data_IF_143333603150
#
_entry.id   IF_143333603150
#
_cell.length_a   1.000
_cell.length_b   1.000
_cell.length_c   1.000
_cell.angle_alpha   90.00
_cell.angle_beta   90.00
_cell.angle_gamma   90.00
#
_symmetry.space_group_name_H-M   'P 1'
#
loop_
_entity.id
_entity.type
_entity.pdbx_description
1 polymer ?
#
# COMPACT_ATOMS: atom_id res chain seq x y z
N UNK A 1 0.05 -18.39 -33.85
CA UNK A 1 1.23 -17.80 -32.64
C UNK A 1 -0.36 -17.85 -31.28
N UNK A 2 0.08 -19.40 -30.21
CA UNK A 2 -1.25 -20.06 -29.66
C UNK A 2 -1.82 -19.24 -28.34
N UNK A 3 -2.85 -18.47 -28.30
CA UNK A 3 -3.51 -17.72 -27.53
C UNK A 3 -3.77 -18.97 -26.15
N UNK A 4 -3.86 -19.90 -26.64
CA UNK A 4 -3.56 -21.27 -25.59
C UNK A 4 -2.51 -21.48 -24.54
N UNK A 5 -1.56 -21.28 -25.02
CA UNK A 5 0.04 -21.27 -24.43
C UNK A 5 0.48 -19.70 -23.41
N UNK A 6 -0.35 -18.51 -23.82
CA UNK A 6 -0.28 -17.49 -22.53
C UNK A 6 -1.47 -17.49 -21.83
N UNK A 7 -2.40 -18.52 -21.48
CA UNK A 7 -3.25 -18.82 -21.08
C UNK A 7 -3.18 -20.08 -20.01
N UNK A 8 -2.19 -20.78 -20.38
CA UNK A 8 -1.94 -22.26 -20.07
C UNK A 8 -0.65 -21.72 -18.79
N UNK A 9 -0.01 -20.43 -18.81
CA UNK A 9 1.01 -20.21 -17.70
C UNK A 9 0.84 -18.73 -16.98
N UNK A 10 -0.78 -18.73 -16.95
CA UNK A 10 -1.40 -18.16 -15.37
C UNK A 10 -1.11 -19.22 -14.79
N UNK A 11 -0.21 -19.71 -13.31
CA UNK A 11 -0.27 -20.29 -13.02
C UNK A 11 -0.94 -19.69 -11.20
N UNK A 12 -2.21 -19.43 -11.44
CA UNK A 12 -2.83 -19.03 -10.10
C UNK A 12 -2.08 -19.41 -8.84
N UNK A 13 -1.85 -18.03 -8.60
CA UNK A 13 -1.42 -18.23 -7.14
C UNK A 13 -2.07 -18.67 -6.26
N UNK A 14 -2.34 -18.98 -5.04
CA UNK A 14 -2.88 -19.39 -4.14
C UNK A 14 -4.14 -18.55 -3.75
N UNK A 15 -5.14 -19.09 -3.84
CA UNK A 15 -5.99 -17.76 -3.71
C UNK A 15 -5.86 -16.99 -2.25
N UNK A 16 -6.08 -17.57 -1.60
CA UNK A 16 -5.11 -17.14 0.08
C UNK A 16 -3.81 -15.70 0.35
N UNK A 17 -3.12 -15.92 -0.77
CA UNK A 17 -2.42 -14.38 -1.04
C UNK A 17 -3.23 -13.66 -2.37
N UNK A 18 -3.76 -13.98 -2.81
CA UNK A 18 -4.49 -12.78 -3.56
C UNK A 18 -5.49 -11.86 -2.68
N UNK A 19 -5.98 -12.73 -2.07
CA UNK A 19 -7.43 -12.42 -0.77
C UNK A 19 -6.57 -11.87 0.12
N UNK A 20 -5.62 -11.85 0.72
CA UNK A 20 -4.97 -11.30 1.94
C UNK A 20 -4.45 -10.05 1.11
N UNK A 21 -4.48 -9.44 -0.01
CA UNK A 21 -3.32 -8.14 -0.90
C UNK A 21 -5.02 -7.40 -0.92
N UNK A 22 -6.29 -8.20 -1.43
CA UNK A 22 -7.36 -7.48 -1.62
C UNK A 22 -7.75 -7.00 -0.22
N UNK A 23 -7.84 -7.75 0.92
CA UNK A 23 -8.14 -7.18 2.08
C UNK A 23 -7.40 -6.17 2.61
N UNK A 24 -5.49 -6.39 2.96
CA UNK A 24 -4.74 -5.38 3.47
C UNK A 24 -4.95 -3.87 2.05
N UNK A 25 -5.07 -4.14 1.10
CA UNK A 25 -5.41 -3.25 0.30
C UNK A 25 -6.95 -1.98 0.46
N UNK A 26 -7.51 -2.57 0.89
CA UNK A 26 -9.22 -1.79 1.76
C UNK A 26 -8.51 -1.36 2.79
N UNK A 27 -8.10 -2.32 3.66
CA UNK A 27 -7.81 -1.48 5.29
C UNK A 27 -7.01 -0.17 4.79
N UNK A 28 -5.80 -0.20 4.33
CA UNK A 28 -4.93 0.57 3.96
C UNK A 28 -5.37 1.94 3.02
N UNK A 29 -6.49 1.48 2.15
CA UNK A 29 -7.38 2.72 1.99
C UNK A 29 -8.09 3.24 2.63
N UNK A 30 -8.82 2.33 3.41
CA UNK A 30 -9.79 3.18 4.63
C UNK A 30 -9.34 4.01 5.60
N UNK A 31 -7.89 3.50 6.10
CA UNK A 31 -7.22 4.30 6.99
C UNK A 31 -6.84 5.37 6.00
N UNK A 32 -5.94 5.55 5.18
CA UNK A 32 -5.87 6.57 4.44
C UNK A 32 -6.95 7.59 4.35
N UNK A 33 -8.22 7.22 3.25
CA UNK A 33 -9.42 8.03 3.53
C UNK A 33 -9.85 8.48 4.83
N UNK A 34 -9.75 7.86 6.35
CA UNK A 34 -9.94 7.86 7.37
C UNK A 34 -8.99 9.74 8.09
N UNK A 35 -7.78 9.36 7.70
CA UNK A 35 -7.01 10.49 7.60
C UNK A 35 -7.25 11.99 6.77
N UNK A 36 -7.51 11.45 5.36
CA UNK A 36 -7.53 12.36 4.54
C UNK A 36 -9.38 13.66 4.96
N UNK A 37 -10.07 12.76 5.19
CA UNK A 37 -11.68 13.22 5.66
C UNK A 37 -11.37 14.06 7.02
N UNK A 38 -10.56 13.29 8.30
CA UNK A 38 -10.12 13.96 9.33
C UNK A 38 -9.33 15.49 9.14
N UNK A 39 -8.38 15.19 8.09
CA UNK A 39 -7.25 16.76 7.83
C UNK A 39 -8.05 17.85 7.11
N UNK A 40 -8.89 17.11 6.10
CA UNK A 40 -9.87 18.24 5.69
C UNK A 40 -11.36 19.02 6.50
N UNK A 41 -11.46 18.45 7.76
CA UNK A 41 -12.67 18.81 8.94
C UNK A 41 -11.36 19.56 9.79
N UNK A 42 -10.00 19.59 9.68
CA UNK A 42 -9.67 20.21 10.50
C UNK A 42 -9.65 19.63 12.06
N UNK A 43 -9.85 18.50 11.93
CA UNK A 43 -9.95 17.80 13.62
C UNK A 43 -8.44 17.48 13.83
N UNK A 44 -8.04 17.76 14.97
CA UNK A 44 -6.56 17.15 15.58
C UNK A 44 -6.68 15.45 16.04
N UNK A 45 -6.03 14.58 15.06
CA UNK A 45 -5.77 13.31 14.91
C UNK A 45 -5.08 13.25 16.45
N UNK A 46 -6.26 13.17 17.73
CA UNK A 46 -6.18 12.80 18.81
C UNK A 46 -6.09 11.06 18.93
N UNK A 47 -4.82 10.61 18.80
CA UNK A 47 -4.10 9.81 19.05
C UNK A 47 -3.92 8.62 20.24
N UNK A 48 -5.43 7.72 21.23
CA UNK A 48 -5.33 7.39 22.19
C UNK A 48 -4.03 6.30 22.63
N UNK A 49 -3.72 5.90 22.00
CA UNK A 49 -2.26 5.27 21.84
C UNK A 49 -0.66 5.93 22.31
N UNK A 50 -0.49 6.60 20.92
CA UNK A 50 0.59 7.43 20.69
C UNK A 50 0.35 8.76 20.64
N UNK A 51 0.69 9.59 21.76
CA UNK A 51 0.60 11.14 21.58
C UNK A 51 1.83 11.73 20.62
N UNK A 52 1.42 12.35 19.31
CA UNK A 52 2.44 12.63 18.76
C UNK A 52 1.35 12.47 16.97
N UNK A 53 0.20 11.46 16.83
CA UNK A 53 -0.39 11.94 15.23
C UNK A 53 -0.80 13.27 14.88
N UNK A 54 -1.30 14.17 15.91
CA UNK A 54 -1.39 15.38 15.58
C UNK A 54 -0.41 16.27 15.26
N UNK A 55 0.97 15.56 15.83
CA UNK A 55 2.50 16.62 15.48
C UNK A 55 2.65 16.36 14.17
N UNK A 56 2.52 15.07 13.53
CA UNK A 56 2.95 14.46 12.60
C UNK A 56 1.96 14.59 11.68
N UNK A 57 0.96 14.60 11.36
CA UNK A 57 -0.29 15.17 10.68
C UNK A 57 -0.11 16.63 10.28
N UNK A 58 0.22 17.60 11.46
CA UNK A 58 -0.12 18.99 11.25
C UNK A 58 1.34 19.81 10.63
N UNK A 59 2.65 18.59 10.97
CA UNK A 59 3.66 18.89 10.06
C UNK A 59 3.54 19.01 8.60
N UNK A 60 5.02 19.81 8.42
CA UNK A 60 4.98 20.58 6.69
C UNK A 60 5.25 19.43 5.82
N UNK A 61 5.58 18.37 6.38
CA UNK A 61 5.61 17.00 5.91
C UNK A 61 4.21 16.11 5.50
N UNK A 62 3.27 16.10 6.70
CA UNK A 62 1.60 16.08 6.26
C UNK A 62 1.33 15.88 5.23
N UNK A 63 1.49 17.46 4.48
CA UNK A 63 1.07 17.78 2.95
C UNK A 63 2.47 17.89 2.38
N UNK A 64 2.43 17.39 0.58
CA UNK A 64 3.40 17.84 0.00
C UNK A 64 2.68 19.12 -1.08
N UNK A 65 3.33 19.92 -0.97
CA UNK A 65 2.93 21.52 -1.61
C UNK A 65 1.67 21.45 -0.91
N UNK A 66 0.32 21.67 -0.93
CA UNK A 66 -1.24 21.74 -0.87
C UNK A 66 -1.84 20.54 -0.68
N UNK A 67 -1.30 18.93 -0.77
CA UNK A 67 -2.03 18.03 -1.03
C UNK A 67 -1.54 16.96 0.17
N UNK A 68 -2.20 16.24 1.01
CA UNK A 68 -1.75 15.37 2.21
C UNK A 68 -1.80 14.23 1.63
N UNK A 69 -0.29 13.99 2.07
CA UNK A 69 -0.07 12.76 1.97
C UNK A 69 -0.69 11.17 1.96
N UNK A 70 -1.64 11.66 2.48
CA UNK A 70 -2.99 10.47 2.89
C UNK A 70 -3.66 10.09 1.85
N UNK A 71 -3.66 11.12 0.51
CA UNK A 71 -4.24 11.01 -0.74
C UNK A 71 -2.95 10.14 -1.56
N UNK A 72 -1.95 10.46 -1.53
CA UNK A 72 -0.73 9.38 -2.35
C UNK A 72 -0.94 7.93 -1.83
N UNK A 73 -1.12 8.22 -0.60
CA UNK A 73 -1.26 6.78 -0.01
C UNK A 73 -2.72 5.90 -0.27
N UNK A 74 -3.67 6.69 -0.56
CA UNK A 74 -4.96 6.35 -1.16
C UNK A 74 -4.92 5.73 -2.67
N UNK A 75 -4.52 6.59 -3.35
CA UNK A 75 -3.71 6.61 -4.78
C UNK A 75 -2.86 5.40 -4.80
N UNK A 76 -2.22 5.02 -4.00
CA UNK A 76 -1.50 3.84 -3.84
C UNK A 76 -2.26 2.53 -3.64
N UNK A 77 -3.19 2.39 -2.70
CA UNK A 77 -3.76 1.53 -2.17
C UNK A 77 -5.08 1.03 -2.96
N UNK A 78 -5.51 2.33 -3.82
CA UNK A 78 -6.60 1.64 -5.25
C UNK A 78 -5.97 1.55 -6.38
N UNK A 79 -4.79 2.26 -6.85
CA UNK A 79 -3.82 1.50 -7.83
C UNK A 79 -3.55 -0.06 -7.06
N UNK A 80 -3.02 -0.93 -6.18
CA UNK A 80 -2.80 -2.20 -5.74
C UNK A 80 -4.39 -2.40 -5.93
N UNK A 81 -5.26 -2.16 -5.66
CA UNK A 81 -6.71 -3.03 -5.78
C UNK A 81 -6.78 -2.91 -7.06
N UNK A 82 -7.19 -2.04 -8.00
CA UNK A 82 -7.29 -2.32 -9.42
C UNK A 82 -6.41 -3.40 -9.88
N UNK A 83 -4.93 -3.52 -9.72
CA UNK A 83 -4.49 -4.46 -10.25
C UNK A 83 -4.53 -5.85 -9.73
N UNK A 84 -4.94 -5.95 -8.14
CA UNK A 84 -5.21 -7.04 -7.83
C UNK A 84 -6.68 -8.04 -8.24
N UNK A 85 -8.08 -6.52 -8.95
CA UNK A 85 -8.75 -7.27 -9.48
C UNK A 85 -8.50 -7.29 -10.88
N UNK A 86 -8.06 -6.92 -11.66
CA UNK A 86 -7.36 -6.92 -13.40
C UNK A 86 -6.61 -8.09 -13.38
N UNK A 87 -5.84 -8.37 -12.25
CA UNK A 87 -5.06 -9.83 -12.26
C UNK A 87 -6.25 -11.26 -12.26
N UNK A 88 -7.23 -10.70 -11.18
CA UNK A 88 -7.99 -11.53 -11.01
C UNK A 88 -9.10 -11.90 -12.40
N UNK A 89 -9.27 -11.28 -12.68
CA UNK A 89 -9.96 -11.09 -14.38
C UNK A 89 -9.31 -11.62 -15.52
N UNK A 90 -8.25 -11.17 -15.32
CA UNK A 90 -7.30 -11.22 -17.00
C UNK A 90 -6.16 -12.20 -16.71
N UNK A 91 -6.03 -12.69 -15.41
CA UNK A 91 -5.18 -13.59 -15.29
C UNK A 91 -3.68 -13.40 -15.79
N UNK A 92 -3.18 -12.01 -16.06
CA UNK A 92 -2.13 -11.79 -16.95
C UNK A 92 -0.93 -11.46 -15.91
N UNK A 93 0.31 -12.64 -16.47
CA UNK A 93 1.30 -12.61 -15.80
C UNK A 93 2.47 -10.75 -15.59
N UNK A 94 1.54 -10.19 -16.61
CA UNK A 94 2.11 -8.39 -16.59
C UNK A 94 1.72 -7.75 -15.45
N UNK A 95 0.61 -8.18 -14.51
CA UNK A 95 -0.05 -7.89 -13.64
C UNK A 95 0.18 -8.01 -12.18
N UNK A 96 1.00 -9.24 -12.35
CA UNK A 96 1.92 -9.33 -10.75
C UNK A 96 2.80 -8.84 -11.01
N UNK A 97 3.94 -8.42 -12.28
CA UNK A 97 5.05 -7.52 -12.15
C UNK A 97 4.58 -6.18 -11.72
N UNK A 98 3.70 -5.50 -12.25
CA UNK A 98 3.40 -4.12 -12.12
C UNK A 98 3.20 -4.35 -10.92
N UNK A 99 2.11 -5.04 -9.99
CA UNK A 99 2.25 -5.24 -8.69
C UNK A 99 3.52 -4.98 -7.62
N UNK A 100 4.20 -5.88 -8.25
CA UNK A 100 5.42 -6.02 -7.64
C UNK A 100 6.50 -4.43 -7.73
N UNK A 101 6.87 -3.83 -8.87
CA UNK A 101 6.95 -2.51 -9.15
C UNK A 101 6.42 -1.31 -7.84
N UNK A 102 5.13 -1.47 -8.20
CA UNK A 102 4.28 -0.72 -7.20
C UNK A 102 4.77 -0.96 -5.61
N UNK A 103 4.42 -2.13 -5.14
CA UNK A 103 5.16 -2.51 -3.92
C UNK A 103 6.33 -2.00 -3.69
N UNK A 104 7.36 -2.25 -4.44
CA UNK A 104 8.60 -1.78 -4.17
C UNK A 104 8.36 -0.16 -4.30
N UNK A 105 7.90 0.75 -4.57
CA UNK A 105 7.90 1.95 -4.64
C UNK A 105 7.55 2.77 -3.22
N UNK A 106 5.82 1.34 -2.99
CA UNK A 106 4.97 2.08 -1.35
C UNK A 106 6.22 1.14 -0.45
N UNK A 107 7.30 0.42 -0.41
CA UNK A 107 8.22 0.28 0.56
C UNK A 107 9.16 1.22 0.75
N UNK A 108 9.63 1.92 -0.57
CA UNK A 108 10.46 2.90 -0.01
C UNK A 108 9.87 4.11 0.70
N UNK A 109 8.41 4.38 -0.10
CA UNK A 109 7.98 5.81 0.75
C UNK A 109 7.03 5.39 2.34
N UNK A 110 7.52 4.20 2.45
CA UNK A 110 7.31 3.88 3.41
C UNK A 110 8.92 3.92 4.74
N UNK A 111 9.79 2.91 4.29
CA UNK A 111 10.90 3.83 4.97
C UNK A 111 11.24 4.97 5.27
N UNK A 112 10.78 6.21 4.33
CA UNK A 112 11.02 7.15 3.68
C UNK A 112 10.42 8.27 5.22
N UNK A 113 8.78 7.15 5.01
CA UNK A 113 8.09 8.19 6.34
C UNK A 113 8.49 7.92 7.49
N UNK A 114 8.76 6.48 7.62
CA UNK A 114 9.31 6.23 9.25
C UNK A 114 10.63 7.08 9.64
N UNK A 115 11.91 7.29 8.28
CA UNK A 115 12.43 8.41 8.49
C UNK A 115 12.32 9.59 9.15
N UNK A 116 11.45 10.32 8.45
CA UNK A 116 11.00 11.61 8.68
C UNK A 116 10.19 11.47 10.06
N UNK A 117 9.37 10.86 10.55
CA UNK A 117 8.90 10.50 11.87
C UNK A 117 9.79 10.45 13.06
N UNK A 118 10.92 9.55 13.13
CA UNK A 118 11.98 9.17 14.28
C UNK A 118 12.93 10.36 14.12
N UNK A 119 13.83 10.85 12.88
CA UNK A 119 14.80 12.11 12.54
C UNK A 119 14.05 13.27 12.33
N UNK A 120 13.01 13.78 11.88
CA UNK A 120 12.63 15.10 11.64
C UNK A 120 11.78 15.58 12.84
N UNK A 121 10.62 14.75 12.68
CA UNK A 121 9.55 14.90 13.50
C UNK A 121 9.65 14.76 14.96
N UNK A 122 10.29 13.76 15.41
CA UNK A 122 10.13 13.29 16.49
C UNK A 122 9.24 12.76 17.52
N UNK A 123 7.68 12.54 16.38
CA UNK A 123 6.81 11.65 16.57
C UNK A 123 6.43 10.69 16.16
N UNK A 124 5.86 9.96 16.34
CA UNK A 124 5.24 8.38 16.42
C UNK A 124 4.10 8.96 15.97
N UNK A 125 3.23 8.18 14.51
CA UNK A 125 1.83 8.40 14.18
C UNK A 125 1.65 7.21 14.09
N UNK A 126 0.83 6.35 14.79
CA UNK A 126 -0.40 4.92 14.99
C UNK A 126 -0.57 4.18 13.41
N UNK A 127 -1.65 5.45 13.07
CA UNK A 127 -2.29 5.68 11.19
C UNK A 127 -0.92 5.35 10.87
N UNK A 128 0.18 6.36 10.25
CA UNK A 128 1.38 5.95 9.65
C UNK A 128 1.99 4.63 9.79
N UNK A 129 2.35 4.22 11.50
CA UNK A 129 2.55 2.65 11.71
C UNK A 129 2.10 1.68 10.52
N UNK A 130 0.07 1.62 11.05
CA UNK A 130 -0.35 0.92 10.13
C UNK A 130 -0.37 0.48 8.41
N UNK A 131 -0.48 2.28 8.40
CA UNK A 131 0.17 2.11 6.78
C UNK A 131 1.64 1.35 6.38
N UNK A 132 3.04 1.51 7.28
CA UNK A 132 4.06 1.21 7.06
C UNK A 132 3.75 -0.24 6.54
N UNK A 133 3.25 -0.92 7.83
CA UNK A 133 3.11 -2.24 8.11
C UNK A 133 2.49 -2.97 6.62
N UNK A 134 1.14 -2.51 6.76
CA UNK A 134 0.40 -2.58 5.39
C UNK A 134 1.20 -2.82 4.05
N UNK A 135 1.73 -1.79 3.83
CA UNK A 135 2.87 -2.04 2.73
C UNK A 135 3.78 -2.88 2.36
N UNK A 136 4.57 -2.66 3.82
CA UNK A 136 5.33 -3.81 4.23
C UNK A 136 4.79 -5.55 3.72
N UNK A 137 3.78 -5.60 4.15
CA UNK A 137 2.73 -7.01 4.43
C UNK A 137 2.45 -7.35 2.44
N UNK A 138 2.21 -6.23 2.34
CA UNK A 138 2.22 -5.98 0.51
C UNK A 138 3.27 -6.24 -0.45
N UNK A 139 3.84 -5.99 0.18
CA UNK A 139 5.49 -6.07 -0.54
C UNK A 139 5.88 -7.28 -0.32
N UNK A 140 5.50 -8.14 0.47
CA UNK A 140 6.09 -9.42 1.51
C UNK A 140 5.56 -10.17 0.22
N UNK A 141 3.59 -10.44 0.46
CA UNK A 141 2.82 -10.94 -0.10
C UNK A 141 3.51 -10.92 -1.96
N UNK A 142 3.58 -9.48 -2.33
CA UNK A 142 3.96 -9.41 -3.73
C UNK A 142 5.09 -10.13 -4.47
N UNK A 143 6.01 -9.53 -3.50
CA UNK A 143 7.84 -10.52 -3.59
C UNK A 143 7.55 -12.21 -3.67
N UNK A 144 6.40 -12.71 -2.52
CA UNK A 144 6.38 -14.13 -2.59
C UNK A 144 5.33 -14.91 -3.92
N UNK A 145 4.54 -13.83 -4.46
CA UNK A 145 3.94 -14.36 -5.56
C UNK A 145 4.91 -14.50 -6.93
N UNK A 146 5.66 -13.38 -7.09
CA UNK A 146 6.80 -13.28 -8.11
C UNK A 146 7.76 -14.63 -7.80
N UNK A 147 7.99 -14.79 -6.83
CA UNK A 147 9.40 -16.05 -6.72
C UNK A 147 8.38 -17.40 -7.07
N UNK A 148 7.28 -17.20 -6.73
CA UNK A 148 6.13 -18.54 -6.84
C UNK A 148 6.27 -19.05 -8.53
N UNK A 149 5.95 -17.72 -9.40
CA UNK A 149 5.49 -17.56 -10.57
C UNK A 149 7.10 -17.74 -11.11
N UNK A 150 8.04 -17.27 -11.36
CA UNK A 150 9.37 -17.57 -11.64
C UNK A 150 9.83 -19.28 -11.33
N UNK A 151 9.38 -19.65 -9.96
CA UNK A 151 9.85 -21.56 -10.12
C UNK A 151 8.85 -21.96 -10.80
N UNK A 152 7.49 -21.62 -11.39
CA UNK A 152 6.76 -22.12 -12.24
C UNK A 152 6.98 -22.39 -13.62
N UNK A 153 7.73 -21.48 -13.86
CA UNK A 153 8.08 -21.07 -15.42
C UNK A 153 9.38 -22.03 -15.63
#
# INVERSE_FOLDING_TARGET
MNLEKLLKNSSMPPKWLIYSLLFLSLIGFLDADYITIKHYLGVPLTCSIFEGCEKVTTSQYATVGNIPVALFGAVYYLSILVLVILYLDTGRVGAIRLISRFSVAGFLASLWFIYLQLFVIGAICFYCMVSAVTSTSIFIVGMRLMIKEYKNN
#
